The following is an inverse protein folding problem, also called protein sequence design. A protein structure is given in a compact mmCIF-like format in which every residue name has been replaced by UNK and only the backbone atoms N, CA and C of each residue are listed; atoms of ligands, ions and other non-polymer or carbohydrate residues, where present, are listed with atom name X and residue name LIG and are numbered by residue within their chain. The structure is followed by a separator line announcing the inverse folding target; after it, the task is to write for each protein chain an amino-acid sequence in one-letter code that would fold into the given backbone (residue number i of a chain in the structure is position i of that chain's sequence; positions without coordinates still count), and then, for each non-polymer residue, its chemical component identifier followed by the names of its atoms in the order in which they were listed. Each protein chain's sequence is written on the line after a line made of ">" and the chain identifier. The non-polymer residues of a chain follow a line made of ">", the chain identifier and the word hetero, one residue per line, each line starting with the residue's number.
data_IF_911996891174
#
_entry.id   IF_911996891174
#
_cell.length_a   1.000
_cell.length_b   1.000
_cell.length_c   1.000
_cell.angle_alpha   90.00
_cell.angle_beta   90.00
_cell.angle_gamma   90.00
#
_symmetry.space_group_name_H-M   'P 1'
#
loop_
_entity.id
_entity.type
_entity.pdbx_description
1 polymer ?
#
# COMPACT_ATOMS: atom_id res chain seq x y z
N UNK A 1 -30.15 12.85 0.67
CA UNK A 1 -28.96 12.21 -1.07
C UNK A 1 -28.70 11.16 -0.69
N UNK A 2 -28.64 9.67 -1.18
CA UNK A 2 -27.39 8.93 -0.68
C UNK A 2 -26.28 9.06 -1.14
N UNK A 3 -25.06 9.16 -0.45
CA UNK A 3 -23.72 9.59 -0.83
C UNK A 3 -23.31 8.66 -1.49
N UNK A 4 -22.99 9.67 -2.49
CA UNK A 4 -22.26 8.75 -3.75
C UNK A 4 -20.99 7.85 -2.94
N UNK A 5 -20.51 6.35 -3.10
CA UNK A 5 -19.81 5.53 -2.44
C UNK A 5 -18.47 5.88 -3.15
N UNK A 6 -17.30 6.07 -2.52
CA UNK A 6 -15.98 6.46 -2.61
C UNK A 6 -15.33 5.39 -3.42
N UNK A 7 -14.81 5.45 -4.44
CA UNK A 7 -14.28 4.91 -5.79
C UNK A 7 -12.92 3.70 -4.97
N UNK A 8 -13.29 2.47 -5.00
CA UNK A 8 -12.44 1.30 -4.91
C UNK A 8 -11.00 1.26 -5.17
N UNK A 9 -11.16 2.09 -6.47
CA UNK A 9 -10.22 2.20 -7.39
C UNK A 9 -9.80 3.61 -8.01
N UNK A 10 -8.46 3.82 -8.50
CA UNK A 10 -8.06 4.69 -9.33
C UNK A 10 -7.16 4.27 -10.60
N UNK A 11 -7.42 5.01 -11.74
CA UNK A 11 -6.48 4.06 -13.22
C UNK A 11 -6.44 5.84 -13.73
N UNK A 12 -5.29 5.94 -13.88
CA UNK A 12 -4.53 6.73 -14.68
C UNK A 12 -3.87 6.59 -16.44
N UNK A 13 -4.33 6.92 -16.88
CA UNK A 13 -3.70 6.81 -18.72
C UNK A 13 -3.98 7.61 -19.39
N UNK A 14 -3.00 7.89 -20.55
CA UNK A 14 -3.15 8.88 -21.53
C UNK A 14 -3.40 7.45 -22.85
N UNK A 15 -3.70 6.54 -22.74
CA UNK A 15 -4.39 5.29 -24.11
C UNK A 15 -6.04 5.83 -24.15
N UNK A 16 -6.33 5.47 -25.47
CA UNK A 16 -7.51 5.42 -26.04
C UNK A 16 -8.14 3.73 -25.05
N UNK A 17 -9.38 4.11 -25.08
CA UNK A 17 -9.71 2.81 -24.70
C UNK A 17 -9.23 1.42 -25.91
N UNK A 18 -9.09 0.72 -25.51
CA UNK A 18 -8.69 -1.00 -26.16
C UNK A 18 -7.07 -0.70 -27.07
N UNK A 19 -6.04 0.77 -26.50
CA UNK A 19 -4.94 0.51 -26.29
C UNK A 19 -4.12 -0.25 -25.28
N UNK A 20 -3.01 -0.83 -24.98
CA UNK A 20 -2.49 -1.52 -23.73
C UNK A 20 -1.04 -0.55 -23.58
N UNK A 21 -1.03 -0.49 -22.18
CA UNK A 21 0.40 -0.04 -21.81
C UNK A 21 1.17 -0.99 -21.56
N UNK A 22 2.56 -0.10 -22.03
CA UNK A 22 3.88 -1.14 -21.81
C UNK A 22 4.08 -1.69 -20.33
N UNK A 23 3.81 -0.77 -19.16
CA UNK A 23 4.04 -0.31 -17.79
C UNK A 23 2.42 -0.56 -17.17
N UNK A 24 2.18 -0.91 -16.21
CA UNK A 24 1.31 -0.71 -15.35
C UNK A 24 2.11 -0.18 -14.00
N UNK A 25 2.22 0.96 -13.49
CA UNK A 25 2.23 1.04 -11.98
C UNK A 25 0.96 0.96 -11.30
N UNK A 26 1.47 -0.42 -10.13
CA UNK A 26 0.19 -0.96 -9.48
C UNK A 26 0.61 -0.30 -7.78
N UNK A 27 -0.39 0.58 -7.36
CA UNK A 27 -0.17 0.78 -6.33
C UNK A 27 -1.01 0.30 -5.18
N UNK A 28 -0.25 -0.20 -3.38
CA UNK A 28 -0.69 -0.98 -2.98
C UNK A 28 -0.80 0.19 -1.75
N UNK A 29 -1.83 0.88 -1.17
CA UNK A 29 -2.37 1.66 0.23
C UNK A 29 -1.42 1.23 1.34
N UNK A 30 -1.56 2.08 2.18
CA UNK A 30 -0.93 1.73 3.41
C UNK A 30 -2.08 1.76 4.20
N UNK A 31 -2.14 1.53 6.14
CA UNK A 31 -3.11 1.44 6.77
C UNK A 31 -3.10 2.48 7.27
N UNK A 32 -4.43 2.97 7.36
CA UNK A 32 -6.06 2.48 6.35
C UNK A 32 -5.80 2.59 5.42
N UNK A 33 -6.28 0.97 4.70
CA UNK A 33 -5.77 0.68 3.32
C UNK A 33 -7.04 1.33 2.12
N UNK A 34 -7.45 2.63 2.42
CA UNK A 34 -7.55 3.23 1.49
C UNK A 34 -7.21 4.12 0.77
N UNK A 35 -7.72 3.88 -0.83
CA UNK A 35 -6.96 4.43 -2.39
C UNK A 35 -6.74 5.93 -2.03
N UNK A 36 -8.28 6.30 -1.75
CA UNK A 36 -8.55 8.20 -1.72
C UNK A 36 -7.46 9.15 -1.24
N UNK A 37 -6.62 8.48 0.03
CA UNK A 37 -5.61 9.24 0.53
C UNK A 37 -4.88 9.52 -0.61
N UNK A 38 -4.04 9.09 -1.23
CA UNK A 38 -3.28 8.54 -2.37
C UNK A 38 -3.81 9.70 -3.87
N UNK A 39 -5.10 9.46 -4.03
CA UNK A 39 -5.35 9.79 -5.49
C UNK A 39 -4.40 11.42 -6.19
N UNK A 40 -4.20 11.84 -5.36
CA UNK A 40 -3.67 13.46 -5.83
C UNK A 40 -2.40 12.81 -6.24
N UNK A 41 -1.25 11.94 -5.37
CA UNK A 41 -0.45 11.84 -5.20
C UNK A 41 -0.13 10.70 -6.37
N UNK A 42 -1.42 10.24 -6.97
CA UNK A 42 -1.12 8.85 -8.31
C UNK A 42 -1.36 9.89 -9.27
N UNK A 43 -2.35 10.78 -8.79
CA UNK A 43 -2.59 11.76 -10.43
C UNK A 43 -1.24 12.32 -10.64
N UNK A 44 -0.92 12.94 -9.90
CA UNK A 44 0.98 13.88 -10.12
C UNK A 44 1.82 12.62 -10.33
N UNK A 45 1.98 11.56 -10.16
CA UNK A 45 3.23 10.72 -10.10
C UNK A 45 2.62 10.23 -12.05
N UNK A 46 1.70 10.05 -12.71
CA UNK A 46 0.95 10.01 -13.93
C UNK A 46 1.66 11.00 -14.46
N UNK A 47 1.21 12.18 -13.84
CA UNK A 47 1.32 13.06 -15.13
C UNK A 47 3.37 13.44 -15.20
N UNK A 48 3.91 13.20 -14.38
CA UNK A 48 5.00 13.11 -14.29
C UNK A 48 5.50 12.61 -14.93
N UNK A 49 4.88 11.24 -15.17
CA UNK A 49 6.25 10.33 -15.85
C UNK A 49 5.43 10.73 -17.27
N UNK A 50 4.12 10.75 -17.68
CA UNK A 50 3.64 10.65 -19.06
C UNK A 50 4.86 12.14 -19.49
N UNK A 51 4.83 13.94 -18.61
CA UNK A 51 5.57 14.11 -19.44
C UNK A 51 7.38 14.21 -19.83
N UNK A 52 7.48 12.96 -18.92
CA UNK A 52 9.46 12.47 -18.83
C UNK A 52 9.54 11.60 -20.12
N UNK A 53 8.03 10.71 -20.49
CA UNK A 53 8.10 9.88 -21.58
C UNK A 53 7.13 10.75 -22.92
N UNK A 54 7.14 11.58 -22.76
CA UNK A 54 6.60 12.43 -23.76
C UNK A 54 6.73 12.31 -25.61
N UNK A 55 8.17 12.54 -25.45
CA UNK A 55 8.96 11.66 -26.50
C UNK A 55 9.64 10.41 -26.79
N UNK A 56 9.37 9.36 -25.71
CA UNK A 56 9.45 7.97 -25.97
C UNK A 56 7.90 7.12 -26.40
N UNK A 57 7.99 5.80 -26.98
CA UNK A 57 6.96 5.16 -27.64
C UNK A 57 6.36 4.37 -25.93
N UNK A 58 6.98 4.70 -24.98
CA UNK A 58 6.66 3.80 -24.27
C UNK A 58 5.65 4.63 -23.04
N UNK A 59 4.41 3.67 -23.05
CA UNK A 59 3.39 4.05 -22.15
C UNK A 59 3.19 3.44 -20.45
N UNK A 60 3.36 4.26 -20.02
CA UNK A 60 3.03 3.61 -18.34
C UNK A 60 1.89 4.00 -17.85
N UNK A 61 1.14 3.06 -17.33
CA UNK A 61 -0.50 3.49 -16.84
C UNK A 61 -0.27 3.75 -15.24
N UNK A 62 -1.07 4.15 -14.23
CA UNK A 62 -0.74 4.07 -13.01
C UNK A 62 -2.41 3.69 -12.30
N UNK A 63 -2.47 2.36 -11.82
CA UNK A 63 -3.52 2.16 -11.04
C UNK A 63 -3.02 1.88 -9.70
N UNK A 64 -4.30 1.83 -8.73
CA UNK A 64 -4.34 2.01 -7.18
C UNK A 64 -5.62 1.02 -6.99
N UNK A 65 -5.68 0.49 -6.08
CA UNK A 65 -6.54 -0.24 -5.37
C UNK A 65 -6.37 0.24 -3.73
N UNK A 66 -8.18 0.09 -3.50
CA UNK A 66 -8.59 0.17 -1.61
C UNK A 66 -8.20 -1.40 -1.26
N UNK A 67 -7.80 -1.67 -0.47
CA UNK A 67 -7.48 -3.28 0.35
C UNK A 67 -9.09 -3.31 0.95
N UNK A 68 -9.22 -4.69 0.62
CA UNK A 68 -10.13 -5.45 1.25
C UNK A 68 -11.03 -4.77 2.48
N UNK A 69 -11.94 -4.71 3.10
CA UNK A 69 -12.40 -4.37 4.34
C UNK A 69 -12.13 -2.84 4.34
N UNK A 70 -11.89 -1.73 3.51
CA UNK A 70 -11.76 -0.46 3.46
C UNK A 70 -12.39 0.09 2.90
N UNK A 71 -13.75 -0.33 2.11
CA UNK A 71 -14.76 -0.12 1.43
C UNK A 71 -15.86 0.74 1.91
N UNK A 72 -15.95 2.21 1.33
CA UNK A 72 -16.97 3.00 1.77
C UNK A 72 -17.95 3.42 0.91
N UNK A 73 -19.18 2.62 1.29
CA UNK A 73 -20.60 3.08 0.55
C UNK A 73 -21.66 2.35 0.92
N UNK A 74 -22.59 2.57 0.77
CA UNK A 74 -24.04 2.02 1.31
C UNK A 74 -24.29 0.83 0.02
N UNK A 75 -23.54 1.11 -0.80
CA UNK A 75 -23.68 0.49 -2.24
C UNK A 75 -22.08 -0.38 -2.54
N UNK A 76 -21.71 -0.85 -1.47
CA UNK A 76 -20.27 -1.67 -1.82
C UNK A 76 -21.45 -2.80 -2.60
N UNK A 77 -20.73 -2.93 -3.71
CA UNK A 77 -21.77 -3.88 -4.99
C UNK A 77 -22.02 -4.86 -3.67
N UNK A 78 -23.22 -5.29 -3.78
CA UNK A 78 -23.71 -6.34 -2.26
C UNK A 78 -23.50 -7.53 -3.19
N UNK A 79 -23.47 -7.57 -4.47
CA UNK A 79 -23.39 -8.54 -5.47
C UNK A 79 -21.85 -8.99 -5.99
N UNK A 80 -20.51 -8.35 -4.99
CA UNK A 80 -19.72 -8.32 -5.19
C UNK A 80 -18.20 -8.90 -3.98
N UNK A 81 -19.06 -8.19 -2.95
CA UNK A 81 -18.44 -8.23 -1.33
C UNK A 81 -18.86 -9.66 -0.43
N UNK A 82 -20.67 -10.06 -1.25
CA UNK A 82 -20.97 -11.29 -0.73
C UNK A 82 -21.03 -12.50 -1.79
N UNK A 83 -20.57 -12.37 -3.01
CA UNK A 83 -20.77 -13.28 -4.10
C UNK A 83 -19.45 -14.22 -3.86
N UNK A 84 -17.93 -13.96 -3.46
CA UNK A 84 -16.97 -14.41 -3.13
C UNK A 84 -16.96 -14.84 -1.87
N UNK A 85 -17.79 -16.19 -1.76
CA UNK A 85 -18.23 -16.25 -0.38
C UNK A 85 -16.41 -16.61 0.46
N UNK A 86 -15.56 -16.74 -0.04
CA UNK A 86 -14.44 -17.12 0.36
C UNK A 86 -13.46 -16.05 1.51
N UNK A 87 -13.51 -14.88 1.15
CA UNK A 87 -13.14 -13.74 2.35
C UNK A 87 -14.30 -13.41 3.54
N UNK A 88 -13.99 -14.05 4.62
CA UNK A 88 -14.35 -13.52 5.82
C UNK A 88 -13.54 -12.04 6.14
N UNK A 89 -14.24 -10.92 6.67
CA UNK A 89 -13.84 -9.92 7.13
C UNK A 89 -14.08 -9.99 9.07
N UNK A 90 -12.91 -9.68 9.30
CA UNK A 90 -12.14 -8.67 8.93
C UNK A 90 -10.53 -9.73 7.88
N UNK A 91 -9.85 -9.49 7.04
CA UNK A 91 -9.37 -9.85 6.17
C UNK A 91 -7.54 -9.81 6.98
N UNK A 92 -7.02 -11.28 6.90
CA UNK A 92 -5.23 -11.25 7.40
C UNK A 92 -4.66 -10.53 6.04
N UNK A 93 -3.37 -10.49 6.58
CA UNK A 93 -2.23 -10.07 5.65
C UNK A 93 -2.13 -11.24 4.30
N UNK A 94 -2.36 -12.59 4.49
CA UNK A 94 -2.24 -13.31 3.59
C UNK A 94 -3.91 -13.05 2.58
N UNK A 95 -4.95 -12.79 3.37
CA UNK A 95 -6.06 -12.71 2.25
C UNK A 95 -6.46 -11.63 1.74
N UNK A 96 -5.36 -10.68 2.00
CA UNK A 96 -4.88 -9.10 1.46
C UNK A 96 -4.34 -9.68 0.18
N UNK A 97 -3.03 -10.49 0.45
CA UNK A 97 -2.51 -10.82 -1.14
C UNK A 97 -2.59 -11.19 -1.54
N UNK A 98 -3.83 -12.74 -1.71
CA UNK A 98 -4.36 -13.20 -2.64
C UNK A 98 -5.55 -12.39 -3.46
N UNK A 99 -6.40 -11.46 -2.28
CA UNK A 99 -6.85 -10.35 -3.18
C UNK A 99 -6.26 -9.96 -4.31
N UNK A 100 -4.80 -9.30 -3.68
CA UNK A 100 -4.08 -8.20 -4.66
C UNK A 100 -3.34 -9.17 -6.31
N UNK A 101 -3.23 -10.65 -5.66
CA UNK A 101 -2.80 -11.48 -6.78
C UNK A 101 -4.25 -12.00 -7.71
N UNK A 102 -5.23 -11.89 -6.91
CA UNK A 102 -6.28 -11.93 -8.03
C UNK A 102 -6.64 -10.76 -9.00
N UNK A 103 -6.54 -9.53 -8.16
CA UNK A 103 -7.23 -8.53 -8.80
C UNK A 103 -5.83 -8.38 -9.63
N UNK A 104 -4.54 -8.26 -9.54
CA UNK A 104 -3.50 -8.29 -10.92
C UNK A 104 -3.74 -9.27 -11.99
N UNK A 105 -4.11 -10.42 -11.77
CA UNK A 105 -4.16 -11.50 -12.48
C UNK A 105 -5.37 -10.52 -13.74
N UNK A 106 -6.45 -10.27 -13.08
CA UNK A 106 -7.84 -9.66 -14.04
C UNK A 106 -7.25 -8.79 -14.72
N UNK A 107 -6.36 -7.70 -14.33
CA UNK A 107 -5.80 -6.55 -15.27
C UNK A 107 -4.61 -7.75 -16.33
N UNK A 108 -3.92 -8.16 -15.92
CA UNK A 108 -2.90 -8.85 -16.75
C UNK A 108 -4.04 -9.79 -17.95
N UNK A 109 -4.75 -10.46 -17.32
CA UNK A 109 -5.49 -11.31 -18.54
C UNK A 109 -5.90 -10.62 -19.69
N UNK A 110 -6.58 -9.33 -19.36
CA UNK A 110 -7.01 -8.50 -20.30
C UNK A 110 -5.52 -7.15 -20.93
N UNK A 111 -4.33 -7.66 -20.35
CA UNK A 111 -3.18 -6.84 -20.67
C UNK A 111 -2.12 -7.81 -20.68
N UNK A 112 -2.09 -8.92 -21.28
CA UNK A 112 -0.89 -10.06 -21.32
C UNK A 112 0.61 -9.63 -21.37
N UNK A 113 1.11 -8.58 -22.41
CA UNK A 113 2.22 -7.99 -22.79
C UNK A 113 2.77 -6.99 -21.87
N UNK A 114 1.64 -6.19 -20.86
CA UNK A 114 2.07 -5.16 -20.03
C UNK A 114 2.58 -5.80 -18.47
N UNK A 115 3.62 -5.27 -18.08
CA UNK A 115 4.55 -5.35 -17.27
C UNK A 115 4.61 -4.61 -16.22
N UNK A 116 4.10 -5.55 -15.12
CA UNK A 116 3.79 -4.67 -13.66
C UNK A 116 5.16 -4.25 -12.62
N UNK A 117 4.88 -3.19 -12.29
CA UNK A 117 5.98 -1.78 -11.09
C UNK A 117 5.14 -2.25 -9.82
N UNK A 118 5.27 -2.93 -9.17
CA UNK A 118 4.47 -2.72 -7.75
C UNK A 118 5.04 -1.40 -7.29
N UNK A 119 4.03 -0.43 -6.71
CA UNK A 119 4.55 0.37 -5.64
C UNK A 119 3.53 0.24 -4.20
N UNK A 120 4.42 0.39 -3.39
CA UNK A 120 3.75 0.24 -1.96
C UNK A 120 3.78 0.97 -1.01
N UNK A 121 2.71 1.68 -0.35
CA UNK A 121 3.54 2.50 1.15
C UNK A 121 3.21 2.00 2.00
N UNK A 122 3.87 1.99 3.40
CA UNK A 122 4.09 1.64 4.66
C UNK A 122 3.79 0.29 4.98
N UNK A 123 2.34 -0.90 5.24
CA UNK A 123 1.88 -1.89 5.10
C UNK A 123 1.82 -2.43 3.55
N UNK A 124 1.69 -1.77 2.92
CA UNK A 124 1.52 -1.81 1.14
C UNK A 124 3.30 -2.23 0.55
N UNK A 125 4.11 -1.47 1.15
CA UNK A 125 5.65 -2.44 1.12
C UNK A 125 5.96 -3.60 1.47
N UNK A 126 4.92 -3.68 2.82
CA UNK A 126 5.62 -5.24 3.06
C UNK A 126 4.44 -5.66 2.68
N UNK A 127 3.16 -5.91 1.72
CA UNK A 127 2.59 -6.86 0.63
C UNK A 127 3.05 -6.94 -0.54
N UNK A 128 3.63 -5.85 -0.87
CA UNK A 128 4.87 -5.48 -2.13
C UNK A 128 5.82 -6.85 -2.12
N UNK A 129 6.37 -6.70 -1.00
CA UNK A 129 7.97 -7.72 -0.64
C UNK A 129 7.40 -9.22 -0.58
N UNK A 130 6.14 -9.12 0.08
CA UNK A 130 5.72 -10.92 -0.18
C UNK A 130 4.97 -10.84 -1.33
N UNK A 131 4.79 -10.34 -2.24
CA UNK A 131 4.08 -10.79 -3.19
C UNK A 131 5.28 -10.88 -4.56
N UNK A 132 6.29 -10.06 -4.33
CA UNK A 132 7.71 -10.45 -4.99
C UNK A 132 8.32 -11.69 -4.27
N UNK A 133 8.52 -11.70 -3.18
CA UNK A 133 8.44 -13.08 -2.57
C UNK A 133 7.96 -14.34 -2.90
N UNK A 134 6.72 -14.22 -2.95
CA UNK A 134 5.48 -15.42 -3.55
C UNK A 134 6.07 -15.96 -4.97
N UNK A 135 6.34 -14.69 -6.03
CA UNK A 135 6.81 -14.98 -7.10
C UNK A 135 8.49 -16.00 -7.02
N UNK A 136 9.11 -15.49 -6.47
CA UNK A 136 10.52 -15.65 -6.16
C UNK A 136 10.54 -17.46 -6.27
N UNK A 137 9.34 -17.52 -5.04
CA UNK A 137 9.52 -19.39 -4.86
C UNK A 137 8.63 -19.76 -5.83
N UNK A 138 7.85 -19.36 -6.62
CA UNK A 138 7.07 -20.18 -7.85
C UNK A 138 7.93 -20.30 -8.80
N UNK A 139 8.88 -19.21 -9.18
CA UNK A 139 10.19 -19.18 -10.31
C UNK A 139 11.15 -20.78 -10.33
N UNK A 140 10.93 -20.80 -8.78
CA UNK A 140 12.05 -21.76 -8.65
C UNK A 140 11.71 -23.12 -8.22
N UNK A 141 11.07 -23.50 -7.66
CA UNK A 141 10.37 -24.66 -7.13
C UNK A 141 8.97 -25.03 -8.54
N UNK A 142 8.45 -24.09 -8.96
CA UNK A 142 7.64 -24.66 -9.64
C UNK A 142 5.69 -24.80 -8.84
N UNK A 143 5.89 -24.40 -7.20
CA UNK A 143 4.80 -24.57 -6.44
C UNK A 143 4.54 -23.25 -5.68
N UNK A 144 3.70 -22.99 -5.99
CA UNK A 144 3.26 -21.71 -5.04
C UNK A 144 3.11 -22.21 -3.52
N UNK A 145 3.89 -21.12 -3.02
CA UNK A 145 3.97 -21.68 -1.30
C UNK A 145 2.55 -21.55 -0.69
N UNK A 146 1.17 -21.09 -1.46
CA UNK A 146 -0.11 -22.08 -0.81
C UNK A 146 -0.19 -23.08 -1.58
N UNK A 147 -0.66 -24.08 -0.97
CA UNK A 147 -1.67 -25.53 -1.79
C UNK A 147 -2.52 -24.58 -2.17
N UNK A 148 -3.42 -23.72 -1.93
CA UNK A 148 -4.81 -23.68 -1.82
C UNK A 148 -4.59 -22.60 -3.15
N UNK A 149 -3.65 -21.62 -3.54
CA UNK A 149 -3.65 -20.23 -4.17
C UNK A 149 -3.40 -20.77 -6.04
N UNK A 150 -4.69 -20.62 -6.51
CA UNK A 150 -5.32 -20.98 -8.00
C UNK A 150 -4.66 -20.06 -9.20
N UNK A 151 -4.16 -18.74 -8.53
CA UNK A 151 -3.61 -17.44 -9.04
C UNK A 151 -2.20 -17.61 -10.06
N UNK A 152 -1.83 -17.26 -11.43
CA UNK A 152 -1.19 -16.85 -11.89
C UNK A 152 0.30 -15.95 -11.41
N UNK A 153 1.02 -15.93 -11.63
CA UNK A 153 2.39 -14.86 -10.95
C UNK A 153 2.27 -13.82 -11.78
N UNK A 154 1.91 -12.47 -12.02
CA UNK A 154 1.79 -11.59 -12.74
C UNK A 154 3.34 -11.09 -13.21
N UNK A 155 3.53 -10.81 -14.65
CA UNK A 155 4.73 -9.89 -15.08
C UNK A 155 5.36 -8.75 -14.27
N UNK A 156 5.97 -9.03 -12.91
CA UNK A 156 6.92 -8.06 -12.04
C UNK A 156 8.41 -7.48 -12.88
N UNK A 157 8.04 -6.39 -13.31
CA UNK A 157 9.58 -5.48 -13.53
C UNK A 157 10.31 -5.50 -12.33
N UNK A 158 9.81 -4.63 -11.81
CA UNK A 158 10.60 -4.17 -10.48
C UNK A 158 9.51 -3.84 -9.36
N UNK A 159 9.73 -3.21 -8.52
CA UNK A 159 8.80 -2.81 -6.68
C UNK A 159 9.38 -1.33 -6.79
N UNK A 160 8.91 -0.46 -6.23
CA UNK A 160 9.14 0.50 -5.06
C UNK A 160 8.75 0.14 -4.19
N UNK A 161 9.43 0.55 -2.91
CA UNK A 161 8.86 0.60 -1.34
C UNK A 161 8.53 2.09 -1.11
N UNK A 162 7.80 2.85 -0.58
CA UNK A 162 7.43 4.01 -0.70
C UNK A 162 7.19 3.74 0.98
N UNK A 163 8.12 4.92 2.02
CA UNK A 163 8.22 4.93 3.33
C UNK A 163 8.20 3.31 3.99
N UNK A 164 9.14 2.33 4.05
CA UNK A 164 9.28 0.95 3.95
C UNK A 164 8.00 1.12 5.59
N UNK A 165 7.82 0.16 5.43
CA UNK A 165 7.54 -0.28 6.79
C UNK A 165 8.00 -2.15 7.08
N UNK A 166 9.12 -1.73 6.63
CA UNK A 166 10.23 -2.98 6.17
C UNK A 166 11.02 -4.04 7.39
N UNK A 167 11.16 -3.20 8.46
CA UNK A 167 11.87 -3.77 9.84
C UNK A 167 11.09 -2.93 10.96
N UNK A 168 11.36 -3.68 12.37
CA UNK A 168 10.71 -3.20 13.41
C UNK A 168 10.23 -2.03 13.86
N UNK A 169 8.42 -2.38 13.34
CA UNK A 169 7.59 -1.01 13.47
C UNK A 169 7.44 -0.94 15.03
N UNK A 170 7.49 -2.05 16.20
CA UNK A 170 7.38 -2.18 17.32
C UNK A 170 8.38 -1.16 18.30
N UNK A 171 9.32 -0.95 17.76
CA UNK A 171 10.68 -0.28 18.24
C UNK A 171 10.73 1.48 17.96
N UNK A 172 9.74 1.68 16.95
CA UNK A 172 9.19 3.27 16.43
C UNK A 172 8.85 3.31 17.51
N UNK A 173 8.65 5.06 17.85
CA UNK A 173 8.09 6.05 18.79
C UNK A 173 6.63 5.49 18.62
N UNK A 174 6.10 5.39 17.40
CA UNK A 174 4.80 5.04 17.75
C UNK A 174 4.22 3.64 17.59
N UNK A 175 5.38 2.54 17.08
CA UNK A 175 5.27 1.57 17.08
C UNK A 175 4.98 0.63 18.57
N UNK A 176 6.27 1.44 19.57
CA UNK A 176 5.57 1.72 21.25
C UNK A 176 4.75 2.03 21.74
N UNK A 177 3.92 2.74 21.32
CA UNK A 177 3.30 3.29 22.47
C UNK A 177 1.62 1.90 21.68
N UNK A 178 1.58 2.19 20.58
CA UNK A 178 1.16 0.89 19.46
C UNK A 178 0.97 -0.84 20.30
N UNK A 179 2.27 -1.06 20.62
CA UNK A 179 2.77 -2.08 21.38
C UNK A 179 2.26 -2.59 22.64
N UNK A 180 2.29 -0.97 23.17
CA UNK A 180 2.42 -1.12 24.84
C UNK A 180 0.66 -0.88 25.12
N UNK A 181 -0.07 -0.22 23.97
CA UNK A 181 -1.83 -0.39 23.84
C UNK A 181 -2.85 -1.74 23.49
N UNK A 182 -1.60 -2.45 22.27
CA UNK A 182 -1.95 -3.46 22.08
C UNK A 182 -1.96 -4.68 22.76
N UNK A 183 -0.76 -4.82 23.86
CA UNK A 183 -0.53 -5.97 24.73
C UNK A 183 -2.12 -5.72 25.86
N UNK A 184 -2.65 -4.68 25.45
CA UNK A 184 -4.01 -4.30 26.94
C UNK A 184 -5.04 -4.98 25.53
N UNK A 185 -4.91 -6.11 24.97
CA UNK A 185 -6.36 -6.38 24.25
C UNK A 185 -7.28 -5.90 24.31
N UNK A 186 -7.75 -5.67 25.76
CA UNK A 186 -9.02 -5.62 26.35
C UNK A 186 -9.22 -3.69 25.59
N UNK A 187 -8.51 -3.13 25.93
CA UNK A 187 -8.02 -1.53 26.10
C UNK A 187 -8.22 -1.07 24.46
N UNK A 188 -7.70 -2.04 23.57
CA UNK A 188 -7.68 -1.80 21.88
C UNK A 188 -9.25 -1.87 21.29
N UNK A 189 -9.63 -3.30 22.17
CA UNK A 189 -11.14 -3.31 21.50
C UNK A 189 -11.98 -2.68 22.18
N UNK A 190 -11.82 -2.04 23.40
CA UNK A 190 -12.85 -1.06 23.72
C UNK A 190 -12.49 -0.02 23.20
N UNK A 191 -11.53 0.96 22.79
CA UNK A 191 -11.10 1.84 22.23
C UNK A 191 -11.87 1.60 20.35
N UNK A 192 -11.74 0.59 19.76
CA UNK A 192 -11.95 0.56 18.56
C UNK A 192 -13.75 0.14 18.49
N UNK A 193 -14.47 -0.08 19.56
CA UNK A 193 -15.97 -0.27 19.70
C UNK A 193 -16.04 1.90 20.29
N UNK A 194 -15.74 1.95 20.91
CA UNK A 194 -15.99 3.50 21.18
C UNK A 194 -15.78 4.20 20.09
N UNK A 195 -15.01 4.32 19.07
CA UNK A 195 -14.84 4.90 18.07
C UNK A 195 -15.62 4.66 17.06
N UNK A 196 -16.22 3.14 16.65
CA UNK A 196 -17.03 2.45 15.68
C UNK A 196 -18.46 2.93 16.28
N UNK A 197 -18.78 2.86 17.60
CA UNK A 197 -20.10 3.30 17.98
C UNK A 197 -20.24 4.62 17.41
N UNK A 198 -19.48 5.98 17.72
CA UNK A 198 -19.42 7.53 17.23
C UNK A 198 -19.49 7.78 16.01
N UNK A 199 -18.52 6.74 15.32
CA UNK A 199 -18.82 6.65 13.99
C UNK A 199 -20.17 6.23 13.28
N UNK A 200 -21.02 5.43 14.07
CA UNK A 200 -22.43 5.32 13.85
C UNK A 200 -23.55 6.15 14.17
N UNK A 201 -23.09 7.03 14.84
CA UNK A 201 -23.92 7.79 15.39
C UNK A 201 -23.51 9.10 14.80
N UNK A 202 -22.66 9.76 14.13
CA UNK A 202 -22.30 11.03 13.91
C UNK A 202 -22.82 10.85 12.38
N UNK A 203 -23.00 11.41 11.83
CA UNK A 203 -23.16 12.04 10.27
C UNK A 203 -21.84 12.48 9.94
N UNK A 204 -21.38 11.69 8.69
CA UNK A 204 -20.01 11.96 7.92
C UNK A 204 -20.17 13.78 7.71
N UNK A 205 -20.91 14.53 7.37
CA UNK A 205 -20.34 16.33 7.28
C UNK A 205 -19.99 16.58 9.05
N UNK A 206 -20.58 15.62 10.25
CA UNK A 206 -20.08 16.18 11.27
C UNK A 206 -18.61 15.56 11.97
N UNK A 207 -18.15 14.32 11.50
CA UNK A 207 -16.74 13.55 11.43
C UNK A 207 -16.23 14.60 10.50
N UNK A 208 -16.18 14.65 9.87
CA UNK A 208 -15.51 15.51 8.77
C UNK A 208 -15.21 16.85 9.27
N UNK A 209 -15.98 17.32 10.51
CA UNK A 209 -15.45 18.88 10.57
C UNK A 209 -14.47 18.63 12.16
N UNK A 210 -14.99 17.21 12.76
CA UNK A 210 -14.45 16.80 13.87
C UNK A 210 -12.74 16.73 13.47
N UNK A 211 -12.81 16.20 12.17
CA UNK A 211 -11.49 15.83 11.69
C UNK A 211 -10.55 17.36 11.10
N UNK A 212 -10.74 17.84 10.42
CA UNK A 212 -10.67 19.27 10.04
C UNK A 212 -9.95 20.05 11.43
N UNK A 213 -11.25 20.29 12.22
CA UNK A 213 -10.94 21.39 13.43
C UNK A 213 -10.67 21.04 14.61
N UNK A 214 -11.02 19.42 14.97
CA UNK A 214 -9.47 18.81 16.23
C UNK A 214 -8.80 18.33 15.72
N UNK A 215 -8.40 17.58 14.63
CA UNK A 215 -7.39 17.10 13.93
C UNK A 215 -6.10 17.61 12.97
N UNK A 216 -6.63 18.94 12.69
CA UNK A 216 -6.04 19.51 11.87
C UNK A 216 -5.79 18.72 10.04
N UNK A 217 -6.51 18.00 9.91
CA UNK A 217 -6.09 17.64 8.36
C UNK A 217 -6.82 18.07 7.01
N UNK A 218 -6.44 18.20 6.20
CA UNK A 218 -6.96 18.90 4.91
C UNK A 218 -8.11 18.51 4.53
N UNK A 219 -8.84 19.51 3.83
CA UNK A 219 -10.42 18.92 3.92
C UNK A 219 -10.48 17.82 2.69
N UNK A 220 -9.77 17.18 1.79
CA UNK A 220 -9.82 16.22 1.14
C UNK A 220 -9.14 14.85 1.64
N UNK A 221 -8.34 14.66 3.12
CA UNK A 221 -8.26 13.77 3.51
C UNK A 221 -9.13 13.60 4.50
N UNK A 222 -9.63 14.54 5.18
CA UNK A 222 -10.94 14.54 6.19
C UNK A 222 -12.17 14.00 5.88
N UNK A 223 -12.35 14.10 4.35
CA UNK A 223 -13.76 13.51 4.03
C UNK A 223 -13.44 12.05 4.01
N UNK A 224 -12.05 11.60 3.40
CA UNK A 224 -11.79 10.31 3.42
C UNK A 224 -11.73 9.16 4.83
N UNK A 225 -10.93 10.07 5.69
CA UNK A 225 -10.91 9.68 7.21
C UNK A 225 -12.56 9.83 7.62
N UNK A 226 -12.93 10.74 7.44
CA UNK A 226 -14.60 10.60 7.91
C UNK A 226 -15.28 9.63 7.55
N UNK A 227 -15.46 9.29 6.40
CA UNK A 227 -15.96 8.33 5.68
C UNK A 227 -15.66 6.56 6.32
N UNK A 228 -14.40 6.73 6.21
CA UNK A 228 -13.28 5.38 6.69
C UNK A 228 -13.95 5.10 8.53
N UNK A 229 -14.39 6.51 9.21
CA UNK A 229 -14.76 5.97 10.24
C UNK A 229 -15.92 6.01 10.30
N UNK A 230 -16.96 6.63 9.45
CA UNK A 230 -18.19 5.76 9.25
C UNK A 230 -18.95 4.43 8.54
N UNK A 231 -17.51 3.84 8.36
CA UNK A 231 -17.68 2.46 7.56
C UNK A 231 -18.26 1.56 8.61
N UNK A 232 -18.89 0.43 8.28
CA UNK A 232 -18.82 -0.88 9.16
C UNK A 232 -17.55 -1.39 9.54
N UNK A 233 -16.57 -1.47 9.04
CA UNK A 233 -15.02 -2.24 9.05
C UNK A 233 -14.32 -1.70 9.22
N UNK A 234 -14.11 -0.38 8.26
CA UNK A 234 -13.15 0.48 7.97
C UNK A 234 -12.24 0.64 9.99
N UNK A 235 -12.95 0.80 10.50
CA UNK A 235 -11.81 0.74 12.16
C UNK A 235 -11.18 -0.55 12.09
N UNK A 236 -12.39 -1.92 12.30
CA UNK A 236 -12.07 -3.22 12.73
C UNK A 236 -10.71 -3.94 11.66
N UNK A 237 -10.87 -3.58 10.63
CA UNK A 237 -10.15 -3.87 9.52
C UNK A 237 -8.33 -3.29 9.68
N UNK A 238 -8.93 -1.91 10.29
CA UNK A 238 -7.13 -1.11 10.27
C UNK A 238 -6.64 -1.50 11.73
N UNK A 239 -7.56 -1.96 13.06
CA UNK A 239 -7.18 -2.93 14.00
C UNK A 239 -6.40 -4.24 14.07
N UNK A 240 -7.12 -4.65 12.75
CA UNK A 240 -6.49 -6.57 12.80
C UNK A 240 -5.31 -6.40 11.88
N UNK A 241 -5.33 -5.55 11.09
CA UNK A 241 -3.88 -5.49 10.01
C UNK A 241 -2.81 -4.72 10.49
N UNK A 242 -3.10 -3.83 11.38
CA UNK A 242 -2.12 -3.20 12.45
C UNK A 242 -1.89 -4.03 13.65
N UNK A 243 -2.80 -5.17 14.04
CA UNK A 243 -2.04 -6.04 15.32
C UNK A 243 -1.30 -7.28 14.17
N UNK A 244 -1.51 -7.49 12.75
CA UNK A 244 -0.91 -8.83 12.58
C UNK A 244 0.62 -8.34 11.77
N UNK A 245 0.42 -6.43 11.40
CA UNK A 245 2.11 -5.57 10.83
C UNK A 245 2.74 -5.82 12.29
N UNK A 246 2.41 -5.55 13.14
CA UNK A 246 3.32 -5.67 14.66
C UNK A 246 3.63 -6.81 14.67
N UNK A 247 3.47 -8.57 14.62
CA UNK A 247 3.84 -9.58 14.67
C UNK A 247 4.84 -10.18 13.41
N UNK A 248 3.96 -9.71 12.31
CA UNK A 248 5.04 -10.12 11.04
C UNK A 248 5.98 -9.63 10.49
N UNK A 249 6.12 -8.01 11.19
CA UNK A 249 6.61 -7.20 10.09
C UNK A 249 7.97 -7.22 11.73
N UNK A 250 8.23 -7.80 12.56
CA UNK A 250 9.42 -7.99 13.43
C UNK A 250 9.98 -8.75 12.88
N UNK A 251 10.23 -9.42 12.16
CA UNK A 251 11.44 -10.51 11.65
C UNK A 251 11.99 -10.35 10.81
N UNK A 252 13.39 -10.18 10.32
CA UNK A 252 14.29 -10.64 9.26
C UNK A 252 13.30 -11.28 8.10
N UNK A 253 12.79 -11.42 7.27
CA UNK A 253 12.20 -12.81 6.35
C UNK A 253 12.95 -12.84 4.53
N UNK A 254 12.82 -11.73 3.96
CA UNK A 254 13.39 -11.83 2.96
C UNK A 254 15.09 -11.70 2.78
N UNK A 255 15.17 -13.19 1.90
CA UNK A 255 16.81 -13.24 1.62
C UNK A 255 17.22 -11.83 0.64
N UNK A 256 18.33 -12.01 0.07
CA UNK A 256 19.06 -11.42 -1.19
C UNK A 256 18.74 -11.27 -2.44
N UNK A 257 17.90 -12.21 -3.05
CA UNK A 257 17.49 -13.19 -3.90
C UNK A 257 15.91 -11.81 -4.48
N UNK A 258 15.17 -12.28 -3.33
CA UNK A 258 14.05 -11.20 -3.02
C UNK A 258 14.75 -9.48 -3.06
N UNK A 259 15.27 -8.70 -2.30
CA UNK A 259 16.03 -7.62 -2.64
C UNK A 259 16.73 -7.32 -3.75
N UNK A 260 16.92 -8.41 -4.97
CA UNK A 260 17.88 -8.21 -6.08
C UNK A 260 16.69 -7.72 -7.17
N UNK A 261 15.36 -8.63 -7.06
CA UNK A 261 14.21 -8.10 -7.54
C UNK A 261 14.36 -6.48 -8.62
N UNK A 262 15.32 -5.97 -8.41
CA UNK A 262 14.83 -4.41 -8.97
C UNK A 262 14.07 -3.64 -7.74
N UNK A 263 14.11 -3.73 -6.67
CA UNK A 263 13.37 -2.81 -5.58
C UNK A 263 14.21 -1.60 -5.85
N UNK A 264 13.14 -0.54 -5.39
CA UNK A 264 13.92 0.74 -4.72
C UNK A 264 13.00 1.38 -3.88
N UNK A 265 14.36 2.09 -3.03
CA UNK A 265 13.09 2.75 -1.63
C UNK A 265 13.03 4.12 -1.74
N UNK A 266 12.05 4.77 -1.58
CA UNK A 266 11.87 6.15 -1.20
C UNK A 266 11.35 6.50 0.14
N UNK A 267 12.48 6.70 1.05
CA UNK A 267 12.70 6.85 2.06
C UNK A 267 13.08 8.58 2.89
N UNK A 268 12.21 9.17 3.10
CA UNK A 268 12.77 10.53 3.58
C UNK A 268 11.93 11.22 5.35
N UNK A 269 13.09 10.76 6.59
CA UNK A 269 12.63 11.29 7.97
C UNK A 269 11.46 10.79 8.22
N UNK A 270 11.13 8.92 8.20
CA UNK A 270 10.02 8.41 8.55
C UNK A 270 10.12 7.95 10.25
N UNK A 271 9.31 8.42 11.14
CA UNK A 271 8.70 8.46 11.87
C UNK A 271 8.52 6.93 12.96
N UNK A 272 8.26 6.39 11.67
CA UNK A 272 7.64 4.73 12.19
C UNK A 272 8.81 3.72 11.51
N UNK A 273 10.18 4.30 11.49
CA UNK A 273 11.63 3.32 11.12
C UNK A 273 13.04 3.94 12.10
N UNK A 274 13.57 3.05 12.71
CA UNK A 274 13.94 3.51 13.79
C UNK A 274 15.62 4.04 12.81
N UNK A 275 16.00 5.42 12.85
CA UNK A 275 17.12 5.21 12.06
C UNK A 275 18.90 4.84 11.70
N UNK A 276 18.61 3.80 13.24
CA UNK A 276 20.08 2.87 12.83
C UNK A 276 19.13 1.53 12.04
N UNK A 277 18.37 1.35 11.62
CA UNK A 277 17.76 0.28 10.98
C UNK A 277 17.32 0.82 9.85
N UNK A 278 17.74 1.76 9.10
CA UNK A 278 17.57 2.69 7.84
C UNK A 278 19.00 2.12 7.19
N UNK A 279 19.94 2.84 7.90
CA UNK A 279 21.56 2.68 7.72
C UNK A 279 22.01 1.26 7.08
N UNK A 280 21.12 0.33 7.75
CA UNK A 280 21.43 -1.14 7.73
C UNK A 280 20.75 -1.86 6.42
N UNK A 281 19.32 -1.00 5.89
CA UNK A 281 18.67 -1.10 4.71
C UNK A 281 19.20 -0.58 3.75
N UNK A 282 19.37 0.30 3.70
CA UNK A 282 20.61 1.24 2.85
C UNK A 282 22.03 0.28 1.84
N UNK A 283 22.33 0.05 3.06
CA UNK A 283 23.58 -0.68 2.90
C UNK A 283 23.93 -2.03 2.29
N UNK A 284 22.81 -2.44 2.68
CA UNK A 284 22.21 -3.95 1.98
C UNK A 284 21.84 -3.78 0.65
N UNK A 285 20.76 -2.85 0.18
CA UNK A 285 20.93 -2.67 -1.03
C UNK A 285 21.83 -1.95 -1.93
N UNK A 286 22.88 -1.03 -1.46
CA UNK A 286 23.85 -0.46 -2.16
C UNK A 286 24.82 -2.15 -2.10
N UNK A 287 24.96 -2.86 -1.83
CA UNK A 287 25.71 -3.75 -1.30
C UNK A 287 25.38 -4.90 -2.68
N UNK A 288 24.07 -5.29 -2.54
CA UNK A 288 23.59 -5.84 -3.88
C UNK A 288 23.20 -5.26 -4.99
N UNK A 289 22.87 -4.33 -5.13
CA UNK A 289 23.50 -3.18 -6.71
C UNK A 289 24.65 -3.28 -7.17
N UNK A 290 25.71 -3.33 -5.58
CA UNK A 290 27.15 -3.31 -6.30
C UNK A 290 27.47 -4.90 -7.13
N UNK A 291 26.96 -5.90 -6.35
CA UNK A 291 26.48 -7.17 -6.80
C UNK A 291 25.92 -7.56 -8.21
N UNK A 292 25.39 -6.79 -8.43
CA UNK A 292 24.33 -7.07 -9.72
C UNK A 292 25.01 -6.03 -10.78
N UNK A 293 25.85 -5.21 -10.63
CA UNK A 293 26.47 -4.21 -11.64
C UNK A 293 26.12 -3.27 -11.82
N UNK A 294 24.83 -2.95 -11.10
CA UNK A 294 23.36 -1.70 -11.14
C UNK A 294 24.04 -0.54 -10.14
N UNK A 295 25.20 0.37 -10.27
CA UNK A 295 25.27 1.52 -9.62
C UNK A 295 24.58 2.32 -9.44
N UNK A 296 23.93 1.92 -7.87
CA UNK A 296 22.60 2.69 -7.21
C UNK A 296 23.84 4.03 -6.97
N UNK A 297 23.43 5.57 -7.69
CA UNK A 297 24.17 6.70 -7.43
C UNK A 297 23.98 6.84 -6.03
N UNK A 298 24.49 6.58 -4.87
CA UNK A 298 23.74 7.12 -3.94
C UNK A 298 24.13 9.08 -4.14
N UNK A 299 23.37 9.49 -4.51
CA UNK A 299 23.26 11.08 -4.24
C UNK A 299 23.07 11.68 -2.65
N UNK A 300 24.41 11.16 -1.86
CA UNK A 300 24.12 11.59 -0.47
C UNK A 300 24.80 12.97 -0.20
N UNK A 301 24.08 14.00 -0.30
CA UNK A 301 24.22 14.95 0.59
C UNK A 301 24.86 16.43 0.13
N UNK A 302 24.61 16.65 -1.31
CA UNK A 302 25.50 18.35 -1.34
C UNK A 302 24.66 19.08 -2.18
N UNK A 303 23.17 18.61 -2.46
CA UNK A 303 22.82 19.83 -3.66
C UNK A 303 21.66 21.16 -3.13
N UNK A 304 21.53 20.98 -1.96
CA UNK A 304 20.34 21.75 -1.28
C UNK A 304 20.20 22.83 -0.27
N UNK A 305 21.77 22.90 -0.28
CA UNK A 305 21.57 24.34 0.64
C UNK A 305 22.14 25.46 -0.07
N UNK A 306 22.12 25.37 -1.36
CA UNK A 306 22.60 26.81 -1.86
C UNK A 306 21.48 27.57 -2.51
N UNK A 307 20.28 27.57 -2.39
CA UNK A 307 19.14 28.08 -2.83
C UNK A 307 18.12 28.76 -1.91
N UNK A 308 18.86 28.90 -0.67
CA UNK A 308 17.91 29.57 0.19
C UNK A 308 18.76 30.78 0.95
N UNK A 309 19.86 31.30 -0.19
CA UNK A 309 20.45 32.77 0.09
C UNK A 309 20.30 33.33 -1.47
N UNK A 310 19.87 33.59 -2.29
CA UNK A 310 19.51 35.33 -2.48
C UNK A 310 18.28 35.80 -2.82
#
# INVERSE_FOLDING_TARGET
>A
MPKKPLPNKVHYTNLTPGQHGDYIIFFIPGNPGLIQFYNLFLKTLHQRIAKRLTNTSINVNVMGITLRGFECGDDSDKDDIRSAPEFKLPLSIDGQLDFLFTTLNDVQTRNPHTKVILMGHSLGSFLTMEMLQRRHFYSHDGACLCETSTYDIPNFAGAIAVFPALTHLARSKSGKVLNFYAKIVGLVLVVATHLWVLGLLLPTGVLRRIVVWGLGYPEDAAETVARWWGSSWGIWESVHLGTEELVRIGKPRWDDEVWGSGIHLLVEKDDWVPEKEWEDLLLRLTLIGERAGDVIETDTQQGVVESISK
#
